data_IF_640128980153
#
_entry.id   IF_640128980153
#
_cell.length_a   1.000
_cell.length_b   1.000
_cell.length_c   1.000
_cell.angle_alpha   90.00
_cell.angle_beta   90.00
_cell.angle_gamma   90.00
#
_symmetry.space_group_name_H-M   'P 1'
#
loop_
_entity.id
_entity.type
_entity.pdbx_description
1 polymer ?
#
# COMPACT_ATOMS: atom_id res chain seq x y z
N UNK A 1 21.86 2.62 9.99
CA UNK A 1 21.82 1.10 10.06
C UNK A 1 20.39 0.77 11.00
N UNK A 2 19.75 1.36 11.59
CA UNK A 2 19.30 0.99 12.18
C UNK A 2 17.41 1.11 12.34
N UNK A 3 17.25 2.43 10.58
CA UNK A 3 15.95 1.85 10.23
C UNK A 3 15.28 0.98 9.31
N UNK A 4 16.34 -0.13 9.48
CA UNK A 4 15.80 -1.53 8.69
C UNK A 4 15.33 -1.91 9.89
N UNK A 5 14.98 -2.25 10.92
CA UNK A 5 14.37 -3.01 11.88
C UNK A 5 13.41 -2.45 12.15
N UNK A 6 12.69 -1.74 11.37
CA UNK A 6 11.37 -0.78 11.60
C UNK A 6 10.22 -1.59 10.81
N UNK A 7 10.33 -2.15 9.36
CA UNK A 7 9.95 -2.78 8.35
C UNK A 7 9.98 -4.28 8.70
N UNK A 8 11.03 -4.50 9.26
CA UNK A 8 11.04 -6.64 8.77
C UNK A 8 10.97 -6.88 10.09
N UNK A 9 9.80 -7.52 10.67
CA UNK A 9 9.68 -8.67 11.37
C UNK A 9 10.05 -9.54 10.48
N UNK A 10 10.60 -10.67 11.01
CA UNK A 10 11.46 -11.87 10.30
C UNK A 10 9.98 -12.50 10.46
N UNK A 11 9.81 -13.53 9.18
CA UNK A 11 8.58 -14.16 9.03
C UNK A 11 9.11 -15.40 8.06
N UNK A 12 9.40 -16.40 8.40
CA UNK A 12 9.62 -17.97 8.16
C UNK A 12 8.32 -18.84 7.51
N UNK A 13 7.71 -19.04 6.83
CA UNK A 13 6.68 -19.87 6.82
C UNK A 13 7.34 -21.08 5.87
N UNK A 14 7.27 -22.30 6.12
CA UNK A 14 7.29 -23.61 5.36
C UNK A 14 5.94 -24.04 4.62
N UNK A 15 6.54 -24.13 3.47
CA UNK A 15 5.50 -24.62 2.27
C UNK A 15 5.15 -26.45 2.70
N UNK A 16 3.68 -26.74 2.82
CA UNK A 16 3.23 -28.13 2.56
C UNK A 16 1.94 -28.05 2.00
N UNK A 17 2.25 -29.26 1.24
CA UNK A 17 1.10 -29.33 0.05
C UNK A 17 0.04 -30.53 0.69
N UNK A 18 -1.13 -30.17 0.54
CA UNK A 18 -2.19 -30.99 0.75
C UNK A 18 -3.69 -30.46 -0.48
N UNK A 19 -4.11 -31.09 -1.50
CA UNK A 19 -5.03 -30.68 -2.44
C UNK A 19 -6.28 -30.53 -2.25
N UNK A 20 -6.95 -29.46 -2.63
CA UNK A 20 -8.56 -29.36 -2.41
C UNK A 20 -8.43 -27.47 -2.06
N UNK A 21 -8.35 -26.63 -2.86
CA UNK A 21 -8.41 -24.96 -2.33
C UNK A 21 -7.33 -24.96 -1.89
N UNK A 22 -6.45 -24.91 -2.24
CA UNK A 22 -4.90 -24.05 -2.10
C UNK A 22 -5.09 -22.85 -0.93
N UNK A 23 -5.28 -23.20 0.29
CA UNK A 23 -5.07 -22.56 1.92
C UNK A 23 -3.74 -21.94 1.87
N UNK A 24 -3.36 -20.79 1.24
CA UNK A 24 -2.12 -20.02 1.39
C UNK A 24 -1.60 -19.99 3.30
N UNK A 25 -1.09 -21.02 3.70
CA UNK A 25 -1.28 -20.97 5.26
C UNK A 25 0.34 -20.56 5.59
N UNK A 26 -0.02 -19.77 6.53
CA UNK A 26 0.94 -18.37 7.15
C UNK A 26 1.33 -17.31 6.03
N UNK A 27 0.20 -16.87 5.40
CA UNK A 27 0.05 -15.34 4.86
C UNK A 27 -0.35 -14.49 5.60
N UNK A 28 0.85 -13.53 5.20
CA UNK A 28 0.48 -12.00 5.90
C UNK A 28 -0.45 -11.36 5.17
N UNK A 29 -1.24 -10.44 6.14
CA UNK A 29 -2.13 -9.94 5.28
C UNK A 29 -1.85 -8.24 6.05
N UNK A 30 -2.30 -7.41 4.99
CA UNK A 30 -2.02 -5.80 4.74
C UNK A 30 -3.11 -5.23 4.97
N UNK A 31 -4.20 -4.59 5.55
CA UNK A 31 -4.70 -3.69 5.82
C UNK A 31 -4.72 -2.59 5.26
N UNK A 32 -4.80 -1.77 4.03
CA UNK A 32 -4.24 -0.20 4.34
C UNK A 32 -5.02 0.56 3.52
N UNK A 33 -4.63 1.86 3.89
CA UNK A 33 -5.34 2.41 4.17
C UNK A 33 -4.66 4.44 3.10
N UNK A 34 -4.99 5.08 2.07
CA UNK A 34 -3.92 6.20 1.87
C UNK A 34 -4.88 7.32 2.27
N UNK A 35 -4.25 8.27 2.76
CA UNK A 35 -4.63 10.24 2.93
C UNK A 35 -3.73 10.82 1.81
N UNK A 36 -4.67 11.54 1.03
CA UNK A 36 -4.00 12.21 -0.38
C UNK A 36 -4.52 13.47 -0.13
N UNK A 37 -4.34 14.91 -0.55
CA UNK A 37 -4.38 15.65 -1.12
C UNK A 37 -4.37 16.07 -2.69
N UNK A 38 -5.47 17.23 -3.08
CA UNK A 38 -5.17 17.60 -4.61
C UNK A 38 -4.05 17.87 -4.84
N UNK A 39 -2.97 17.27 -5.78
CA UNK A 39 -1.60 18.06 -6.14
C UNK A 39 -1.84 18.88 -6.77
N UNK A 40 -1.94 20.26 -6.41
CA UNK A 40 -1.68 21.81 -7.01
C UNK A 40 -0.61 21.78 -8.09
N UNK A 41 0.44 20.97 -8.12
CA UNK A 41 1.52 21.20 -9.40
C UNK A 41 0.64 20.88 -10.44
N UNK A 42 -0.22 20.12 -10.29
CA UNK A 42 -0.51 19.02 -11.26
C UNK A 42 -1.87 19.87 -12.01
N UNK A 43 -2.64 20.12 -10.83
CA UNK A 43 -3.90 20.39 -10.73
C UNK A 43 -4.51 22.28 -10.20
N UNK A 44 -3.57 23.35 -11.17
CA UNK A 44 -3.62 24.52 -10.25
C UNK A 44 -4.94 24.69 -9.78
N UNK A 45 -5.12 25.81 -8.87
CA UNK A 45 -6.26 26.37 -8.06
C UNK A 45 -7.18 27.46 -9.12
N UNK A 46 -8.57 27.12 -9.38
CA UNK A 46 -9.27 27.98 -10.08
C UNK A 46 -8.64 29.33 -9.79
N UNK A 47 -8.34 30.35 -10.68
CA UNK A 47 -8.42 31.30 -11.05
C UNK A 47 -9.14 32.31 -10.42
N UNK A 48 -10.73 31.88 -11.01
CA UNK A 48 -12.23 32.62 -10.05
C UNK A 48 -12.18 32.66 -9.04
N UNK A 49 -11.55 31.66 -7.75
CA UNK A 49 -12.06 31.67 -6.74
C UNK A 49 -13.28 31.04 -6.59
N UNK A 50 -13.63 29.89 -7.34
CA UNK A 50 -14.87 29.22 -7.83
C UNK A 50 -14.45 27.76 -6.48
N UNK A 51 -14.98 27.84 -5.46
CA UNK A 51 -14.91 27.06 -4.48
C UNK A 51 -16.24 25.62 -4.87
N UNK A 52 -16.39 25.92 -6.29
CA UNK A 52 -17.83 24.95 -6.59
C UNK A 52 -17.92 23.48 -6.88
N UNK A 53 -18.10 23.16 -6.18
CA UNK A 53 -18.08 21.56 -6.30
C UNK A 53 -17.53 20.78 -7.37
N UNK A 54 -16.43 20.67 -7.63
CA UNK A 54 -15.56 20.01 -8.72
C UNK A 54 -15.94 18.82 -8.94
N UNK A 55 -16.09 17.57 -9.71
CA UNK A 55 -16.66 16.01 -9.52
C UNK A 55 -14.98 16.03 -8.69
N UNK A 56 -14.78 14.79 -7.98
CA UNK A 56 -13.88 14.03 -7.41
C UNK A 56 -12.66 13.75 -8.38
N UNK A 57 -11.45 15.05 -8.19
CA UNK A 57 -10.20 14.38 -8.88
C UNK A 57 -9.92 13.26 -9.20
N UNK A 58 -10.00 13.10 -10.37
CA UNK A 58 -9.20 11.69 -10.50
C UNK A 58 -7.96 11.27 -10.38
N UNK A 59 -7.19 9.76 -9.72
CA UNK A 59 -6.09 9.61 -9.12
C UNK A 59 -4.79 10.24 -9.51
N UNK A 60 -4.23 10.50 -10.98
CA UNK A 60 -3.34 11.01 -10.87
C UNK A 60 -3.09 12.82 -10.20
N UNK A 61 -4.60 13.28 -9.78
CA UNK A 61 -4.80 14.27 -9.47
C UNK A 61 -3.62 14.69 -8.04
N UNK A 62 -4.16 13.37 -7.49
CA UNK A 62 -3.77 13.51 -6.04
C UNK A 62 -2.98 13.67 -5.76
N UNK A 63 -1.71 13.77 -4.37
CA UNK A 63 -0.48 13.53 -3.95
C UNK A 63 -0.99 12.82 -2.67
N UNK A 64 -0.19 11.65 -2.13
CA UNK A 64 -0.24 11.04 -1.22
C UNK A 64 0.43 11.54 0.20
N UNK A 65 -0.24 12.07 1.40
CA UNK A 65 0.25 12.65 2.72
C UNK A 65 0.37 11.63 3.41
N UNK A 66 -0.27 9.67 3.54
CA UNK A 66 -0.12 9.33 4.57
C UNK A 66 -0.45 8.24 3.65
N UNK A 67 -0.05 6.71 4.63
CA UNK A 67 0.01 5.52 4.15
C UNK A 67 -0.14 5.10 5.51
N UNK A 68 -1.22 3.89 5.77
CA UNK A 68 -1.33 3.93 7.20
C UNK A 68 -1.92 1.99 6.70
N UNK A 69 -1.72 1.24 7.64
CA UNK A 69 -1.40 -0.34 7.22
C UNK A 69 -1.85 -1.12 8.99
N UNK A 70 -2.46 -2.03 8.58
CA UNK A 70 -2.94 -2.93 9.69
C UNK A 70 -2.27 -4.19 9.44
N UNK A 71 -1.19 -4.69 10.20
CA UNK A 71 -0.98 -6.08 9.66
C UNK A 71 -1.42 -7.30 10.58
N UNK A 72 -2.10 -8.16 10.07
CA UNK A 72 -2.52 -9.45 10.20
C UNK A 72 -1.97 -10.82 10.01
N UNK A 73 -1.78 -12.07 10.41
CA UNK A 73 -1.62 -13.20 10.48
C UNK A 73 -2.87 -14.13 10.73
N UNK A 74 -2.70 -15.25 8.78
CA UNK A 74 -3.91 -16.07 8.98
C UNK A 74 -3.09 -17.21 9.33
N UNK A 75 -3.54 -17.94 10.67
CA UNK A 75 -3.37 -19.33 11.15
C UNK A 75 -3.58 -20.59 10.67
N UNK A 76 -2.67 -22.11 10.93
CA UNK A 76 -3.20 -22.79 10.14
C UNK A 76 -4.89 -23.08 10.19
N UNK A 77 -5.44 -22.65 11.46
CA UNK A 77 -7.02 -22.86 11.84
C UNK A 77 -7.49 -21.80 10.66
N UNK A 78 -6.81 -20.83 10.26
CA UNK A 78 -7.82 -20.15 9.25
C UNK A 78 -8.32 -18.49 10.56
N UNK A 79 -7.82 -18.75 11.54
CA UNK A 79 -7.58 -17.79 12.44
C UNK A 79 -6.99 -16.32 12.17
N UNK A 80 -7.49 -15.10 12.57
CA UNK A 80 -7.03 -13.71 12.42
C UNK A 80 -6.35 -13.31 13.47
N UNK A 81 -5.18 -13.30 13.23
CA UNK A 81 -4.20 -12.62 14.42
C UNK A 81 -3.82 -11.58 14.43
N UNK A 82 -4.26 -10.50 14.76
CA UNK A 82 -3.66 -8.56 14.99
C UNK A 82 -1.95 -8.95 15.39
N UNK A 83 -1.38 -8.46 14.47
CA UNK A 83 0.05 -7.92 15.04
C UNK A 83 0.46 -6.73 15.44
N UNK A 84 -0.11 -5.61 14.62
CA UNK A 84 -0.23 -4.10 14.76
C UNK A 84 -0.72 -2.88 13.88
N UNK A 85 -0.82 -2.01 14.32
CA UNK A 85 -1.00 -0.97 12.87
C UNK A 85 0.45 0.37 13.05
N UNK A 86 0.26 0.59 11.84
CA UNK A 86 1.36 1.62 11.65
C UNK A 86 1.20 2.58 10.59
N UNK A 87 1.66 3.59 10.58
CA UNK A 87 2.08 4.45 9.00
C UNK A 87 3.01 4.28 8.71
N UNK A 88 2.78 4.10 7.49
CA UNK A 88 4.56 4.44 6.24
C UNK A 88 4.93 6.04 6.82
N UNK A 89 6.67 5.49 6.87
CA UNK A 89 7.68 6.89 7.09
C UNK A 89 7.05 7.66 8.82
N UNK A 90 7.61 8.96 8.88
CA UNK A 90 7.46 9.70 9.66
C UNK A 90 6.37 11.07 9.70
N UNK A 91 6.08 11.54 10.62
CA UNK A 91 5.59 13.16 10.23
C UNK A 91 6.23 14.09 9.52
N UNK A 92 7.45 14.11 9.18
CA UNK A 92 8.28 14.88 7.93
C UNK A 92 8.79 14.05 7.30
N UNK A 93 8.07 13.02 6.59
CA UNK A 93 8.52 11.49 5.15
C UNK A 93 8.08 12.39 4.12
N UNK A 94 8.43 12.66 3.30
CA UNK A 94 7.80 13.03 1.78
C UNK A 94 7.36 11.73 1.53
N UNK A 95 6.77 12.42 0.15
CA UNK A 95 5.70 11.51 -0.47
C UNK A 95 6.84 10.44 -1.07
N UNK A 96 7.73 10.69 -2.06
CA UNK A 96 8.48 9.48 -2.41
C UNK A 96 9.24 8.60 -1.43
N UNK A 97 9.41 9.00 -0.52
CA UNK A 97 9.71 7.94 0.71
C UNK A 97 8.60 7.13 0.75
N UNK A 98 7.56 7.88 1.46
CA UNK A 98 6.10 7.30 1.49
C UNK A 98 6.09 5.67 0.37
N UNK A 99 5.98 6.22 -0.74
CA UNK A 99 5.15 5.58 -2.14
C UNK A 99 6.63 4.53 -2.05
N UNK A 100 7.60 4.76 -1.54
CA UNK A 100 8.82 3.83 -2.22
C UNK A 100 9.09 2.45 -0.97
N UNK A 101 8.86 3.59 0.58
CA UNK A 101 8.69 2.39 1.34
C UNK A 101 7.37 1.37 1.19
N UNK A 102 6.24 1.54 0.82
CA UNK A 102 5.47 1.22 0.74
C UNK A 102 5.33 0.06 -0.65
N UNK A 103 5.91 0.14 -1.50
CA UNK A 103 6.19 -0.61 -2.55
C UNK A 103 7.38 -1.68 -2.16
N UNK A 104 8.42 -1.24 -2.13
CA UNK A 104 9.48 -2.25 -0.76
C UNK A 104 9.22 -3.19 0.02
N UNK A 105 8.04 -2.32 0.96
CA UNK A 105 7.42 -3.69 1.64
C UNK A 105 6.37 -4.49 1.26
N UNK A 106 5.98 -4.18 0.12
CA UNK A 106 4.80 -5.06 -0.37
C UNK A 106 5.59 -6.10 -1.77
N UNK A 107 6.79 -5.75 -1.94
CA UNK A 107 7.89 -6.93 -2.96
C UNK A 107 8.24 -7.61 -2.09
N UNK A 108 8.60 -7.49 -1.09
CA UNK A 108 9.31 -8.47 -0.18
C UNK A 108 8.36 -9.04 0.94
N UNK A 109 7.38 -8.82 1.16
CA UNK A 109 6.53 -9.29 2.27
C UNK A 109 5.49 -10.03 1.33
N UNK A 110 4.71 -9.81 0.13
CA UNK A 110 3.78 -10.31 -0.89
C UNK A 110 2.90 -10.60 -0.17
N UNK A 111 2.05 -9.90 0.70
CA UNK A 111 0.75 -9.89 1.36
C UNK A 111 -0.32 -10.35 0.77
N UNK A 112 -1.25 -10.60 1.36
CA UNK A 112 -3.19 -10.21 0.49
C UNK A 112 -2.89 -8.64 1.28
N UNK A 113 -3.62 -7.85 0.27
CA UNK A 113 -3.81 -6.36 0.41
C UNK A 113 -4.91 -6.49 0.78
N UNK A 114 -5.66 -5.96 1.66
CA UNK A 114 -7.40 -5.53 2.11
C UNK A 114 -7.47 -4.20 1.78
N UNK A 115 -8.27 -3.51 1.38
CA UNK A 115 -8.58 -1.93 1.33
C UNK A 115 -9.75 -1.61 1.03
N UNK A 116 -10.44 -0.78 1.93
CA UNK A 116 -11.40 -0.18 1.14
C UNK A 116 -11.98 0.38 -0.32
N UNK A 117 -12.48 -0.33 -0.98
CA UNK A 117 -12.44 0.75 -2.38
C UNK A 117 -10.80 0.69 -2.92
N UNK A 118 -9.83 -0.11 -2.62
CA UNK A 118 -8.72 0.48 -3.11
C UNK A 118 -8.42 0.42 -4.71
N UNK A 119 -9.56 -0.73 -5.07
CA UNK A 119 -8.78 -1.21 -6.51
C UNK A 119 -9.62 0.30 -7.44
N UNK A 120 -10.45 1.27 -6.59
CA UNK A 120 -10.70 1.97 -7.32
C UNK A 120 -10.05 3.57 -7.01
N UNK A 121 -9.56 4.09 -6.30
CA UNK A 121 -8.72 4.56 -5.67
C UNK A 121 -7.26 4.97 -5.27
N UNK A 122 -7.22 4.01 -3.64
CA UNK A 122 -5.80 4.15 -3.37
C UNK A 122 -4.43 3.42 -4.18
N UNK A 123 -4.83 1.98 -4.96
CA UNK A 123 -3.74 1.46 -5.86
C UNK A 123 -3.44 2.64 -7.27
N UNK A 124 -4.93 2.91 -7.93
CA UNK A 124 -4.25 3.87 -8.93
C UNK A 124 -3.35 5.10 -8.77
N UNK A 125 -3.77 5.54 -7.18
CA UNK A 125 -2.82 6.83 -6.73
C UNK A 125 -1.77 6.21 -6.27
N UNK A 126 -1.39 5.48 -5.78
CA UNK A 126 -0.27 4.73 -5.59
C UNK A 126 0.50 3.97 -6.63
N UNK A 127 0.27 3.64 -7.76
CA UNK A 127 0.78 3.42 -8.67
C UNK A 127 1.59 4.73 -9.78
N UNK A 128 0.68 5.53 -10.03
CA UNK A 128 0.50 7.40 -10.80
C UNK A 128 1.86 7.49 -9.64
N UNK A 129 1.56 7.79 -8.28
CA UNK A 129 2.45 8.26 -7.69
C UNK A 129 3.95 7.58 -7.59
N UNK A 130 3.91 6.20 -7.82
CA UNK A 130 5.27 5.28 -8.28
C UNK A 130 5.87 6.39 -9.52
N UNK A 131 4.99 5.96 -10.46
CA UNK A 131 5.51 6.44 -11.70
C UNK A 131 5.76 8.01 -11.75
N UNK A 132 5.35 8.81 -10.84
CA UNK A 132 6.24 10.20 -10.94
C UNK A 132 7.39 10.14 -10.39
N UNK A 133 7.79 9.45 -9.10
CA UNK A 133 8.50 9.37 -9.07
C UNK A 133 9.75 8.59 -9.15
N UNK A 134 9.36 7.82 -10.39
CA UNK A 134 10.32 6.91 -11.13
C UNK A 134 10.45 5.32 -10.16
N UNK A 135 9.59 5.38 -9.11
CA UNK A 135 9.87 4.45 -8.66
C UNK A 135 9.34 2.63 -9.31
N UNK A 136 10.29 1.66 -9.19
CA UNK A 136 10.03 0.72 -9.98
C UNK A 136 8.29 -0.32 -9.15
N UNK A 137 7.52 -0.67 -9.41
CA UNK A 137 6.62 -2.02 -9.27
C UNK A 137 6.86 -3.09 -9.56
N UNK A 138 7.74 -4.08 -10.44
CA UNK A 138 7.44 -5.14 -11.17
C UNK A 138 6.50 -5.86 -10.25
N UNK A 139 6.62 -6.44 -8.64
CA UNK A 139 6.26 -7.27 -7.77
C UNK A 139 4.50 -6.62 -8.03
N UNK A 140 4.17 -6.01 -8.34
CA UNK A 140 2.63 -5.72 -8.19
C UNK A 140 1.85 -6.49 -9.70
N UNK A 141 2.60 -6.01 -10.68
CA UNK A 141 2.24 -7.23 -12.21
C UNK A 141 2.53 -8.33 -12.37
N UNK A 142 3.94 -8.84 -11.40
CA UNK A 142 4.07 -10.41 -11.23
C UNK A 142 2.75 -10.97 -11.02
N UNK A 143 1.53 -11.61 -11.32
CA UNK A 143 0.69 -12.54 -10.59
C UNK A 143 1.25 -13.17 -10.06
N UNK A 144 0.47 -13.93 -9.07
CA UNK A 144 1.15 -15.29 -8.47
C UNK A 144 0.73 -16.47 -9.23
N UNK A 145 1.53 -16.78 -9.88
CA UNK A 145 2.20 -17.80 -11.06
C UNK A 145 2.46 -18.76 -10.07
N UNK A 146 1.44 -19.20 -9.80
CA UNK A 146 1.47 -20.48 -8.85
C UNK A 146 0.63 -21.67 -9.62
#
# INVERSE_FOLDING_TARGET
MEERRRWFGSNRSGERQRHGRTRVIGQDILAVDTETVVDRNLVPAPSDGGEEARPFPPPPAHRVVAISYARLHRDEDGRLHFRDVRSGGHAESGEAELVDGFWRFFSQARPTLVTWNGRGFDMPVLLWRAMHHGIAVPAWFEGSSR
#
